data_IF_052544696945
#
_entry.id   IF_052544696945
#
_cell.length_a   1.000
_cell.length_b   1.000
_cell.length_c   1.000
_cell.angle_alpha   90.00
_cell.angle_beta   90.00
_cell.angle_gamma   90.00
#
_symmetry.space_group_name_H-M   'P 1'
#
loop_
_entity.id
_entity.type
_entity.pdbx_description
1 polymer ?
#
# COMPACT_ATOMS: atom_id res chain seq x y z
N UNK A 1 -22.23 -44.07 29.45
CA UNK A 1 -23.01 -43.00 29.37
C UNK A 1 -22.29 -41.45 29.49
N UNK A 2 -21.83 -40.80 28.96
CA UNK A 2 -21.66 -38.84 29.21
C UNK A 2 -20.14 -38.64 28.41
N UNK A 3 -20.22 -38.42 27.50
CA UNK A 3 -19.46 -38.04 26.02
C UNK A 3 -19.03 -36.35 26.60
N UNK A 4 -18.11 -36.00 27.35
CA UNK A 4 -18.27 -34.54 27.51
C UNK A 4 -17.56 -34.06 26.11
N UNK A 5 -18.79 -33.68 25.31
CA UNK A 5 -18.22 -32.20 24.14
C UNK A 5 -17.25 -31.53 24.24
N UNK A 6 -16.30 -31.77 23.73
CA UNK A 6 -15.24 -30.92 23.08
C UNK A 6 -15.83 -29.36 22.83
N UNK A 7 -15.26 -28.45 23.64
CA UNK A 7 -15.74 -26.92 22.95
C UNK A 7 -15.08 -26.56 21.94
N UNK A 8 -16.01 -26.52 21.19
CA UNK A 8 -15.94 -26.20 19.66
C UNK A 8 -15.72 -24.90 19.93
N UNK A 9 -14.50 -23.67 19.84
CA UNK A 9 -14.05 -22.56 19.96
C UNK A 9 -13.96 -22.29 18.70
N UNK A 10 -14.57 -22.06 17.96
CA UNK A 10 -14.48 -20.90 16.27
C UNK A 10 -14.39 -19.62 16.78
N UNK A 11 -13.02 -19.35 16.74
CA UNK A 11 -12.62 -17.92 16.54
C UNK A 11 -11.26 -17.85 15.26
N UNK A 12 -12.43 -17.63 14.11
CA UNK A 12 -11.23 -17.73 13.13
C UNK A 12 -12.04 -15.87 12.62
N UNK A 13 -11.78 -15.31 13.31
CA UNK A 13 -11.20 -13.49 12.87
C UNK A 13 -10.02 -13.76 12.29
N UNK A 14 -9.87 -13.86 10.91
CA UNK A 14 -8.50 -13.52 9.89
C UNK A 14 -8.31 -12.47 10.17
N UNK A 15 -7.27 -11.83 10.27
CA UNK A 15 -6.48 -10.68 10.03
C UNK A 15 -6.30 -10.57 8.52
N UNK A 16 -6.76 -9.63 8.22
CA UNK A 16 -6.02 -9.16 6.73
C UNK A 16 -5.29 -7.89 6.77
N UNK A 17 -4.04 -8.43 6.51
CA UNK A 17 -3.04 -7.33 6.38
C UNK A 17 -2.88 -7.40 4.37
N UNK A 18 -3.22 -6.06 4.59
CA UNK A 18 -3.01 -5.24 3.23
C UNK A 18 -2.10 -4.35 2.98
N UNK A 19 -1.08 -5.07 2.36
CA UNK A 19 0.53 -3.23 1.98
C UNK A 19 -0.15 -2.39 0.89
N UNK A 20 -0.33 -1.28 1.57
CA UNK A 20 -0.80 0.12 1.53
C UNK A 20 0.38 0.89 0.93
N UNK A 21 1.39 1.10 0.93
CA UNK A 21 2.45 1.80 1.48
C UNK A 21 3.24 1.61 -0.19
N UNK A 22 3.33 0.92 -0.55
CA UNK A 22 4.22 1.19 -2.35
C UNK A 22 4.33 -0.05 -3.18
N UNK A 23 5.34 0.20 -4.46
CA UNK A 23 5.10 -0.75 -5.36
C UNK A 23 4.11 -0.81 -6.32
N UNK A 24 3.94 -2.04 -6.39
CA UNK A 24 2.81 -2.55 -7.21
C UNK A 24 0.97 -2.24 -6.72
N UNK A 25 1.14 -2.44 -5.62
CA UNK A 25 0.06 -1.83 -4.24
C UNK A 25 -0.25 -0.38 -4.76
N UNK A 26 0.81 0.44 -4.77
CA UNK A 26 0.53 1.86 -5.24
C UNK A 26 0.07 2.01 -6.57
N UNK A 27 0.36 1.37 -7.19
CA UNK A 27 -0.13 1.83 -9.02
C UNK A 27 -1.87 0.97 -8.98
N UNK A 28 -1.39 -0.54 -8.56
CA UNK A 28 -2.66 -1.23 -8.55
C UNK A 28 -3.98 -0.52 -7.89
N UNK A 29 -4.24 0.09 -6.49
CA UNK A 29 -4.89 0.80 -5.93
C UNK A 29 -5.19 1.97 -6.16
N UNK A 30 -7.00 1.93 -5.67
CA UNK A 30 -7.27 3.85 -5.95
C UNK A 30 -7.17 4.58 -5.15
N UNK A 31 -6.66 6.02 -5.46
CA UNK A 31 -5.98 6.97 -4.14
C UNK A 31 -7.11 6.63 -2.86
N UNK A 32 -8.42 6.73 -3.39
CA UNK A 32 -9.41 6.80 -2.68
C UNK A 32 -8.59 5.72 -1.56
N UNK A 33 -8.82 4.34 -1.90
CA UNK A 33 -8.29 3.67 -0.79
C UNK A 33 -7.27 3.68 -0.01
N UNK A 34 -6.12 3.99 -0.68
CA UNK A 34 -4.38 4.55 -0.25
C UNK A 34 -5.02 5.67 0.84
N UNK A 35 -5.67 6.79 0.51
CA UNK A 35 -5.78 7.21 1.28
C UNK A 35 -6.68 7.47 2.69
N UNK A 36 -7.49 6.41 2.33
CA UNK A 36 -8.18 6.16 3.73
C UNK A 36 -7.83 5.07 4.49
N UNK A 37 -6.58 4.22 3.90
CA UNK A 37 -5.61 3.43 4.85
C UNK A 37 -4.49 4.32 5.25
N UNK A 38 -3.75 5.30 4.62
CA UNK A 38 -3.00 6.21 5.15
C UNK A 38 -3.57 7.07 6.35
N UNK A 39 -5.11 7.57 6.20
CA UNK A 39 -5.71 8.35 7.63
C UNK A 39 -6.22 6.88 8.64
N UNK A 40 -6.32 5.92 8.02
CA UNK A 40 -6.51 4.62 9.56
C UNK A 40 -5.53 4.86 10.13
N UNK A 41 -4.15 4.45 9.57
CA UNK A 41 -2.61 4.58 10.41
C UNK A 41 -2.64 5.62 11.22
N UNK A 42 -2.21 7.12 10.79
CA UNK A 42 -2.53 8.71 11.01
C UNK A 42 -3.33 8.58 12.41
N UNK A 43 -4.77 8.38 11.92
CA UNK A 43 -5.79 8.86 13.06
C UNK A 43 -6.46 7.64 14.01
N UNK A 44 -6.45 6.77 13.70
CA UNK A 44 -6.90 5.53 14.38
C UNK A 44 -5.78 4.89 15.35
N UNK A 45 -4.60 4.67 14.50
CA UNK A 45 -3.31 3.74 14.79
C UNK A 45 -2.29 4.80 15.47
N UNK A 46 -2.78 5.98 15.61
CA UNK A 46 -2.00 6.80 15.98
C UNK A 46 -0.41 7.14 15.74
N UNK A 47 0.22 6.35 14.32
CA UNK A 47 1.35 6.23 13.58
C UNK A 47 1.76 6.81 12.72
N UNK A 48 2.36 7.16 11.98
CA UNK A 48 3.13 7.75 10.96
C UNK A 48 2.90 6.58 9.77
N UNK A 49 2.01 6.76 8.96
CA UNK A 49 2.17 6.34 7.46
C UNK A 49 3.23 6.27 6.54
N UNK A 50 4.24 5.54 6.08
CA UNK A 50 5.05 5.62 5.08
C UNK A 50 4.55 5.15 3.65
N UNK A 51 5.34 6.12 2.63
CA UNK A 51 4.97 5.64 1.26
C UNK A 51 5.94 5.28 0.72
N UNK A 52 6.21 4.57 -0.26
CA UNK A 52 7.69 4.48 -1.09
C UNK A 52 7.24 3.95 -2.60
N UNK A 53 7.97 4.05 -3.34
CA UNK A 53 8.00 4.81 -4.80
C UNK A 53 9.14 3.95 -5.61
N UNK A 54 9.69 3.23 -6.67
CA UNK A 54 10.89 3.15 -7.32
C UNK A 54 10.53 4.24 -8.59
N UNK A 55 11.29 5.16 -9.09
CA UNK A 55 11.36 6.29 -10.08
C UNK A 55 10.80 5.93 -11.35
N UNK A 56 11.19 4.45 -11.66
CA UNK A 56 10.73 3.84 -12.78
C UNK A 56 8.95 3.65 -13.01
N UNK A 57 8.49 3.83 -11.47
CA UNK A 57 6.67 3.51 -11.48
C UNK A 57 6.03 4.85 -11.79
N UNK A 58 6.68 5.94 -11.90
CA UNK A 58 6.37 7.70 -12.28
C UNK A 58 6.73 7.81 -13.72
N UNK A 59 7.51 6.81 -14.18
CA UNK A 59 7.83 7.30 -15.69
C UNK A 59 7.19 6.91 -16.43
N UNK A 60 6.34 6.78 -17.37
CA UNK A 60 5.56 6.40 -18.03
C UNK A 60 6.34 6.18 -19.57
N UNK A 61 7.32 6.88 -19.71
CA UNK A 61 7.94 6.95 -21.02
C UNK A 61 9.01 6.17 -21.19
N UNK A 62 8.87 4.87 -20.02
CA UNK A 62 10.34 4.27 -20.00
C UNK A 62 10.36 3.43 -21.17
N UNK A 63 11.27 2.75 -21.76
CA UNK A 63 11.72 1.77 -22.79
C UNK A 63 10.83 0.30 -22.49
N UNK A 64 9.68 -0.37 -23.18
CA UNK A 64 8.91 -1.66 -23.24
C UNK A 64 9.82 -2.67 -23.74
N UNK A 65 10.29 -3.77 -22.38
CA UNK A 65 10.60 -4.88 -22.65
C UNK A 65 9.92 -5.74 -23.39
N UNK A 66 10.25 -6.68 -24.30
CA UNK A 66 9.61 -7.87 -24.28
C UNK A 66 9.83 -9.17 -23.77
N UNK A 67 8.79 -9.00 -22.58
CA UNK A 67 8.52 -10.00 -21.55
C UNK A 67 7.62 -10.88 -21.57
N UNK A 68 6.97 -12.12 -20.79
CA UNK A 68 5.65 -12.34 -20.85
C UNK A 68 4.74 -11.73 -19.51
N UNK A 69 3.33 -11.87 -19.91
CA UNK A 69 2.33 -11.10 -19.55
C UNK A 69 2.33 -11.12 -17.97
N UNK A 70 2.48 -12.18 -17.16
CA UNK A 70 2.99 -11.54 -15.82
C UNK A 70 3.78 -10.41 -15.35
N UNK A 71 4.99 -10.54 -16.06
CA UNK A 71 6.16 -9.34 -16.02
C UNK A 71 5.29 -8.02 -16.55
N UNK A 72 4.50 -7.93 -17.87
CA UNK A 72 4.39 -7.02 -18.26
C UNK A 72 2.76 -5.92 -17.04
N UNK A 73 2.25 -7.36 -16.75
CA UNK A 73 1.31 -6.86 -15.88
C UNK A 73 1.79 -6.28 -14.65
N UNK A 74 2.92 -6.86 -14.00
CA UNK A 74 3.14 -6.08 -12.73
C UNK A 74 4.21 -4.96 -13.10
N UNK A 75 4.73 -4.63 -14.37
CA UNK A 75 5.69 -3.41 -14.46
C UNK A 75 4.70 -2.31 -15.40
N UNK A 76 4.01 -2.67 -15.79
CA UNK A 76 3.22 -1.49 -16.86
C UNK A 76 1.75 -1.30 -16.62
N UNK A 77 1.49 -1.77 -15.71
CA UNK A 77 -0.16 -1.27 -15.33
C UNK A 77 -0.41 -0.27 -14.67
N UNK A 78 -1.17 0.50 -14.96
CA UNK A 78 -1.40 2.14 -14.55
C UNK A 78 -0.39 3.11 -14.38
N UNK A 79 0.55 2.78 -14.89
CA UNK A 79 2.46 3.60 -15.27
C UNK A 79 1.24 5.23 -15.16
N UNK A 80 0.43 5.14 -16.49
CA UNK A 80 0.18 6.81 -16.67
C UNK A 80 -0.48 7.31 -15.94
N UNK A 81 -0.92 6.79 -14.63
CA UNK A 81 -1.74 7.37 -13.43
C UNK A 81 -1.06 7.20 -12.30
N UNK A 82 -0.29 6.69 -12.21
CA UNK A 82 1.17 6.92 -10.90
C UNK A 82 1.57 8.34 -10.76
N UNK A 83 1.89 9.20 -11.51
CA UNK A 83 1.99 10.56 -11.15
C UNK A 83 1.10 11.31 -10.55
N UNK A 84 0.09 11.34 -11.12
CA UNK A 84 -1.11 11.63 -10.81
C UNK A 84 -1.23 11.80 -9.44
N UNK A 85 -1.21 10.25 -9.12
CA UNK A 85 -2.01 9.42 -7.82
C UNK A 85 -1.02 10.24 -6.64
N UNK A 86 0.20 10.27 -7.01
CA UNK A 86 1.72 10.79 -6.11
C UNK A 86 1.43 12.44 -6.02
N UNK A 87 0.96 12.92 -6.99
CA UNK A 87 0.77 14.69 -6.75
C UNK A 87 -0.65 14.86 -6.25
N UNK A 88 -1.63 13.97 -6.23
CA UNK A 88 -2.48 13.87 -5.31
C UNK A 88 -2.31 13.55 -3.70
N UNK A 89 -1.62 12.51 -3.31
CA UNK A 89 -1.46 12.10 -2.25
C UNK A 89 -0.08 13.32 -1.64
N UNK A 90 0.90 13.53 -2.08
CA UNK A 90 1.42 14.86 -1.72
C UNK A 90 0.47 16.25 -1.37
N UNK A 91 0.14 16.54 -2.20
CA UNK A 91 -0.77 17.35 -1.32
C UNK A 91 -2.04 17.40 -0.69
N UNK A 92 -2.09 15.79 -0.30
CA UNK A 92 -3.39 15.63 0.94
C UNK A 92 -2.68 15.09 2.20
N UNK A 93 -1.62 15.32 2.31
CA UNK A 93 -1.14 14.90 3.54
C UNK A 93 0.34 15.94 4.02
N UNK A 94 0.77 15.76 5.30
CA UNK A 94 1.50 16.57 5.82
C UNK A 94 2.78 15.39 5.71
N UNK A 95 4.31 15.61 4.89
CA UNK A 95 5.36 15.10 4.85
C UNK A 95 6.42 15.71 6.25
N UNK A 96 7.21 14.55 6.33
CA UNK A 96 8.34 15.19 7.31
C UNK A 96 9.30 14.14 7.07
N UNK A 97 10.79 14.23 7.14
CA UNK A 97 11.96 13.44 7.19
C UNK A 97 11.72 12.66 7.97
N UNK A 98 12.11 11.46 7.03
CA UNK A 98 12.04 9.69 8.07
C UNK A 98 12.70 10.38 9.76
N UNK A 99 13.66 10.79 9.50
CA UNK A 99 14.96 10.58 10.52
C UNK A 99 14.29 11.34 11.80
N UNK A 100 13.25 12.69 10.92
CA UNK A 100 12.55 13.44 11.96
C UNK A 100 11.60 12.98 12.77
N UNK A 101 10.64 11.95 12.07
CA UNK A 101 9.87 11.03 12.17
C UNK A 101 10.12 9.77 13.18
N UNK A 102 11.25 9.75 13.16
CA UNK A 102 11.87 8.36 13.86
C UNK A 102 12.89 8.79 15.35
N UNK A 103 12.92 9.69 15.04
CA UNK A 103 13.99 10.44 16.19
C UNK A 103 15.00 10.04 15.79
N UNK A 104 15.20 9.67 14.93
CA UNK A 104 17.06 9.26 14.42
C UNK A 104 18.00 10.43 14.29
N UNK A 105 18.68 10.69 15.25
CA UNK A 105 20.17 12.08 14.63
C UNK A 105 20.60 11.41 13.41
#
# INVERSE_FOLDING_TARGET
ERLGRAGWRGQVGQEFRIPISGGGYLRLFPVCLIRRAINHINKREGQPAVIYLHPWEIDHEQPRIRAGIKSRFRHYTNLDKTEEKVKHLLSSFNFAPIGQVLEIA
#
